data_IF_411102665905
#
_entry.id   IF_411102665905
#
_cell.length_a   1.000
_cell.length_b   1.000
_cell.length_c   1.000
_cell.angle_alpha   90.00
_cell.angle_beta   90.00
_cell.angle_gamma   90.00
#
_symmetry.space_group_name_H-M   'P 1'
#
loop_
_entity.id
_entity.type
_entity.pdbx_description
1 polymer ?
#
# COMPACT_ATOMS: atom_id res chain seq x y z
N UNK A 1 -6.03 26.44 -10.06
CA UNK A 1 -6.53 24.52 -10.73
C UNK A 1 -6.11 24.08 -9.37
N UNK A 2 -6.97 22.92 -9.36
CA UNK A 2 -6.08 22.03 -7.94
C UNK A 2 -4.93 21.38 -8.57
N UNK A 3 -3.81 21.24 -8.24
CA UNK A 3 -2.30 21.15 -8.33
C UNK A 3 -2.68 19.34 -8.39
N UNK A 4 -3.34 18.90 -7.65
CA UNK A 4 -3.67 17.14 -7.04
C UNK A 4 -5.17 17.02 -7.56
N UNK A 5 -5.28 15.56 -8.27
CA UNK A 5 -6.52 15.24 -8.45
C UNK A 5 -6.97 14.05 -7.73
N UNK A 6 -6.09 13.82 -7.55
CA UNK A 6 -6.08 12.51 -6.36
C UNK A 6 -5.41 12.43 -5.46
N UNK A 7 -5.77 12.37 -4.07
CA UNK A 7 -4.57 11.89 -3.12
C UNK A 7 -4.99 10.52 -2.39
N UNK A 8 -3.62 9.76 -2.45
CA UNK A 8 -3.61 8.43 -2.15
C UNK A 8 -3.28 8.20 -0.61
N UNK A 9 -3.62 8.13 0.55
CA UNK A 9 -3.42 8.02 2.18
C UNK A 9 -3.21 6.38 2.45
N UNK A 10 -2.00 6.49 2.99
CA UNK A 10 -1.90 5.14 3.58
C UNK A 10 -2.69 5.01 4.58
N UNK A 11 -2.76 3.89 5.75
CA UNK A 11 -3.94 4.19 6.89
C UNK A 11 -3.18 3.39 8.07
N UNK A 12 -2.11 2.57 7.85
CA UNK A 12 -2.26 2.36 9.27
C UNK A 12 -0.67 2.56 9.74
N UNK A 13 -0.40 3.91 10.66
CA UNK A 13 0.49 4.72 11.40
C UNK A 13 0.11 5.91 10.84
N UNK A 14 -0.36 6.14 9.58
CA UNK A 14 -1.03 7.07 8.39
C UNK A 14 -2.46 8.00 9.67
N UNK A 15 -3.30 7.19 9.00
CA UNK A 15 -4.81 7.58 9.46
C UNK A 15 -4.81 6.65 11.03
N UNK A 16 -4.55 5.29 11.12
CA UNK A 16 -5.01 4.82 12.48
C UNK A 16 -3.70 4.21 12.99
N UNK A 17 -4.06 3.84 14.47
CA UNK A 17 -2.69 3.00 15.25
C UNK A 17 -3.54 1.95 14.71
N UNK A 18 -2.27 1.52 13.45
CA UNK A 18 -2.71 0.02 12.90
C UNK A 18 -3.83 -0.70 12.94
N UNK A 19 -3.91 -1.90 12.03
CA UNK A 19 -4.96 -2.40 11.42
C UNK A 19 -5.72 -3.02 12.74
N UNK A 20 -6.83 -2.41 12.87
CA UNK A 20 -8.04 -2.47 13.84
C UNK A 20 -7.84 -1.54 15.01
N UNK A 21 -7.17 -0.57 14.40
CA UNK A 21 -6.67 0.71 15.71
C UNK A 21 -7.45 1.57 15.76
N UNK A 22 -7.54 2.46 16.64
CA UNK A 22 -8.38 3.85 16.35
C UNK A 22 -7.94 4.59 15.55
N UNK A 23 -8.72 5.70 15.03
CA UNK A 23 -8.10 6.95 14.17
C UNK A 23 -7.19 7.87 14.80
N UNK A 24 -6.19 7.76 14.13
CA UNK A 24 -5.14 9.11 14.96
C UNK A 24 -5.78 10.33 15.01
N UNK A 25 -5.31 11.02 16.07
CA UNK A 25 -5.96 12.38 16.06
C UNK A 25 -6.03 13.31 14.50
N UNK A 26 -7.07 13.65 14.37
CA UNK A 26 -7.78 14.86 13.21
C UNK A 26 -7.38 13.94 12.09
N UNK A 27 -7.02 12.43 11.87
CA UNK A 27 -7.39 11.85 10.57
C UNK A 27 -8.35 12.11 9.83
N UNK A 28 -9.85 11.49 10.83
CA UNK A 28 -11.17 12.09 10.21
C UNK A 28 -11.28 13.41 9.72
N UNK A 29 -11.12 14.62 10.44
CA UNK A 29 -11.38 15.70 10.19
C UNK A 29 -10.33 15.99 8.69
N UNK A 30 -9.28 15.37 8.42
CA UNK A 30 -8.10 15.35 7.80
C UNK A 30 -8.93 15.27 6.17
N UNK A 31 -8.98 13.85 6.46
CA UNK A 31 -10.03 13.05 5.36
C UNK A 31 -10.81 13.69 4.33
N UNK A 32 -11.88 14.31 5.46
CA UNK A 32 -13.26 15.36 4.87
C UNK A 32 -12.73 16.12 4.32
N UNK A 33 -11.53 17.38 5.19
CA UNK A 33 -11.27 18.35 4.23
C UNK A 33 -10.39 18.07 2.95
N UNK A 34 -9.82 17.08 2.73
CA UNK A 34 -9.13 16.63 1.55
C UNK A 34 -9.91 16.30 0.87
N UNK A 35 -10.93 15.44 0.83
CA UNK A 35 -12.27 15.45 0.17
C UNK A 35 -12.61 16.92 -1.02
N UNK A 36 -12.95 17.95 0.04
CA UNK A 36 -13.02 19.50 -0.66
C UNK A 36 -11.65 19.78 -1.62
N UNK A 37 -10.43 19.32 -1.72
CA UNK A 37 -9.43 19.29 -2.62
C UNK A 37 -9.00 18.91 -3.45
N UNK A 38 -9.26 17.09 -3.26
CA UNK A 38 -9.17 16.51 -4.52
C UNK A 38 -10.36 14.77 -4.13
N UNK A 39 -9.69 13.97 -5.15
CA UNK A 39 -10.76 12.60 -4.63
C UNK A 39 -9.14 11.88 -3.75
N UNK A 40 -10.10 11.01 -2.84
CA UNK A 40 -9.67 10.33 -1.84
C UNK A 40 -9.65 9.34 -1.55
N UNK A 41 -8.71 8.05 -1.89
CA UNK A 41 -8.36 6.66 -1.62
C UNK A 41 -7.29 6.53 -0.71
N UNK A 42 -7.90 5.55 0.15
CA UNK A 42 -7.46 5.31 1.48
C UNK A 42 -6.36 4.18 0.72
N UNK A 43 -5.25 3.60 0.49
CA UNK A 43 -3.71 2.18 -0.18
C UNK A 43 -3.29 2.16 1.11
N UNK A 44 -3.67 0.83 0.97
CA UNK A 44 -3.05 0.03 2.23
C UNK A 44 -2.34 -1.22 1.47
N UNK A 45 -1.12 -1.54 2.18
CA UNK A 45 -0.48 -3.07 2.09
C UNK A 45 -0.64 -4.06 2.51
N UNK A 46 -1.79 -3.43 3.29
CA UNK A 46 -2.58 -4.42 4.90
C UNK A 46 -2.75 -6.38 4.00
N UNK A 47 -2.59 -6.92 3.88
CA UNK A 47 -2.95 -8.50 3.27
C UNK A 47 -3.26 -9.52 4.62
N UNK A 48 -3.87 -9.32 5.81
CA UNK A 48 -4.10 -9.59 6.84
C UNK A 48 -5.16 -9.84 7.14
N UNK A 49 -6.05 -8.68 6.68
CA UNK A 49 -7.44 -9.25 6.43
C UNK A 49 -8.43 -8.66 4.98
N UNK A 50 -9.55 -9.46 4.87
CA UNK A 50 -10.23 -9.00 3.35
C UNK A 50 -10.79 -7.78 3.55
N UNK A 51 -10.79 -7.34 2.47
CA UNK A 51 -11.33 -5.93 1.78
C UNK A 51 -12.50 -5.66 2.63
N UNK A 52 -13.31 -6.35 2.48
CA UNK A 52 -14.77 -6.49 3.26
C UNK A 52 -14.51 -6.10 4.69
N UNK A 53 -13.95 -6.81 5.80
CA UNK A 53 -13.78 -6.65 7.07
C UNK A 53 -12.85 -5.36 6.96
N UNK A 54 -12.12 -4.66 6.76
CA UNK A 54 -11.43 -3.80 6.55
C UNK A 54 -12.14 -2.70 6.19
N UNK A 55 -13.02 -2.36 5.11
CA UNK A 55 -13.64 -1.69 4.43
C UNK A 55 -15.12 -0.91 5.67
N UNK A 56 -15.39 -1.97 6.36
CA UNK A 56 -16.18 -2.21 7.27
C UNK A 56 -16.04 -1.18 8.50
N UNK A 57 -14.21 -1.62 9.07
CA UNK A 57 -13.72 -1.10 9.66
C UNK A 57 -13.62 0.73 9.62
N UNK A 58 -12.86 0.47 8.34
CA UNK A 58 -12.99 2.25 8.25
C UNK A 58 -14.12 3.33 7.91
N UNK A 59 -15.19 2.50 7.48
CA UNK A 59 -16.64 3.14 7.52
C UNK A 59 -17.00 3.13 8.99
N UNK A 60 -16.81 2.85 9.85
CA UNK A 60 -17.25 2.46 11.18
C UNK A 60 -16.28 4.06 12.06
N UNK A 61 -14.90 4.36 11.39
CA UNK A 61 -14.04 5.14 11.93
C UNK A 61 -14.63 6.22 10.94
N UNK A 62 -15.29 6.60 10.56
CA UNK A 62 -15.65 7.64 9.61
C UNK A 62 -14.47 8.57 8.38
N UNK A 63 -13.87 7.15 8.23
CA UNK A 63 -12.84 7.37 7.23
C UNK A 63 -13.10 7.30 5.90
N UNK A 64 -14.28 6.66 5.47
CA UNK A 64 -14.25 6.26 4.17
C UNK A 64 -16.03 5.71 4.70
N UNK A 65 -16.85 6.28 3.50
CA UNK A 65 -18.58 6.24 3.46
C UNK A 65 -18.74 5.13 2.31
N UNK A 66 -17.75 4.88 1.34
CA UNK A 66 -18.37 3.85 0.95
C UNK A 66 -16.57 2.46 0.51
N UNK A 67 -17.26 1.42 0.19
CA UNK A 67 -16.08 0.70 0.09
C UNK A 67 -14.90 0.65 -1.05
N UNK A 68 -15.30 1.52 -1.98
CA UNK A 68 -14.90 1.35 -2.98
C UNK A 68 -13.74 2.69 -2.80
N UNK A 69 -14.00 3.63 -1.79
CA UNK A 69 -12.65 4.03 -1.32
C UNK A 69 -11.44 3.86 -0.99
N UNK A 70 -11.88 2.52 -0.39
CA UNK A 70 -10.40 1.42 0.33
C UNK A 70 -10.09 0.75 -0.70
N UNK A 71 -8.20 0.78 -1.32
CA UNK A 71 -7.55 0.23 -2.17
C UNK A 71 -7.32 -0.91 -1.45
N UNK A 72 -7.06 -2.19 -2.02
CA UNK A 72 -5.65 -2.89 -1.60
C UNK A 72 -5.42 -3.58 -2.68
N UNK A 73 -3.87 -3.91 -2.54
CA UNK A 73 -3.41 -4.54 -4.17
C UNK A 73 -4.31 -5.97 -4.58
N UNK A 74 -5.33 -6.44 -3.70
CA UNK A 74 -6.17 -7.83 -3.96
C UNK A 74 -7.02 -7.30 -4.96
N UNK A 75 -7.81 -6.04 -5.04
CA UNK A 75 -8.31 -5.32 -6.47
C UNK A 75 -7.41 -5.16 -7.15
N UNK A 76 -6.21 -4.87 -7.06
CA UNK A 76 -5.48 -4.37 -8.60
C UNK A 76 -5.54 -6.15 -9.39
N UNK A 77 -5.35 -7.17 -8.62
CA UNK A 77 -4.54 -8.16 -9.02
C UNK A 77 -6.07 -9.14 -9.76
N UNK A 78 -7.23 -8.74 -8.74
CA UNK A 78 -8.29 -9.24 -8.90
C UNK A 78 -8.88 -8.21 -10.98
N UNK A 79 -8.80 -7.77 -11.31
CA UNK A 79 -8.54 -6.55 -12.01
C UNK A 79 -7.92 -6.96 -13.32
N UNK A 80 -6.47 -7.08 -13.06
CA UNK A 80 -5.56 -7.17 -13.65
C UNK A 80 -5.05 -9.25 -14.14
N UNK A 81 -5.38 -9.46 -13.18
CA UNK A 81 -5.12 -11.19 -13.85
C UNK A 81 -5.56 -12.16 -14.73
N UNK A 82 -6.61 -11.52 -15.18
CA UNK A 82 -7.97 -12.29 -15.43
C UNK A 82 -7.67 -12.09 -17.33
N UNK A 83 -7.20 -10.48 -17.01
CA UNK A 83 -6.97 -9.43 -18.45
C UNK A 83 -5.58 -10.30 -19.15
N UNK A 84 -4.67 -11.01 -18.64
CA UNK A 84 -3.57 -11.25 -18.75
C UNK A 84 -3.81 -13.21 -19.05
N UNK A 85 -4.95 -13.96 -18.95
CA UNK A 85 -4.62 -15.36 -18.54
C UNK A 85 -4.15 -15.60 -17.24
N UNK A 86 -4.32 -15.08 -16.81
CA UNK A 86 -3.33 -15.54 -15.08
C UNK A 86 -4.29 -15.38 -14.47
N UNK A 87 -5.59 -15.63 -14.66
CA UNK A 87 -6.66 -15.93 -13.37
C UNK A 87 -6.55 -17.57 -12.66
N UNK A 88 -5.46 -17.91 -13.04
CA UNK A 88 -5.32 -20.02 -12.04
C UNK A 88 -4.00 -19.93 -12.16
N UNK A 89 -3.76 -20.48 -10.85
CA UNK A 89 -2.54 -21.31 -10.29
C UNK A 89 -2.63 -21.24 -8.92
N UNK A 90 -0.97 -21.41 -8.59
CA UNK A 90 -0.54 -21.36 -7.20
C UNK A 90 -0.97 -20.06 -6.30
N UNK A 91 -2.05 -20.15 -5.73
CA UNK A 91 -2.08 -19.45 -4.48
C UNK A 91 -1.90 -19.26 -2.64
N UNK A 92 -0.71 -18.71 -2.88
CA UNK A 92 -0.04 -18.25 -1.50
C UNK A 92 -1.05 -17.57 -0.37
N UNK A 93 -1.97 -17.87 0.23
CA UNK A 93 -3.08 -17.19 1.08
C UNK A 93 -3.28 -17.49 2.13
N UNK A 94 -3.41 -16.54 3.49
CA UNK A 94 -3.96 -16.81 4.41
C UNK A 94 -5.82 -17.22 3.94
N UNK A 95 -6.37 -17.92 5.38
CA UNK A 95 -8.13 -17.51 5.44
C UNK A 95 -8.31 -16.55 6.03
N UNK A 96 -8.14 -15.44 6.31
CA UNK A 96 -8.37 -14.12 6.85
C UNK A 96 -8.56 -13.62 5.74
N UNK A 97 -7.95 -13.55 4.77
CA UNK A 97 -7.74 -12.99 3.57
C UNK A 97 -8.22 -13.51 2.18
N UNK A 98 -8.64 -14.95 2.50
CA UNK A 98 -8.85 -16.02 0.83
C UNK A 98 -10.54 -15.63 0.32
N UNK A 99 -11.01 -14.81 1.25
CA UNK A 99 -12.93 -14.43 0.27
C UNK A 99 -12.23 -13.52 -0.76
N UNK A 100 -11.33 -12.57 -0.59
CA UNK A 100 -10.60 -11.45 -1.69
C UNK A 100 -10.59 -12.26 -3.06
N UNK A 101 -9.97 -13.69 -3.21
CA UNK A 101 -9.55 -14.42 -4.27
C UNK A 101 -10.28 -15.37 -5.15
N UNK A 102 -11.61 -15.40 -4.34
CA UNK A 102 -12.48 -16.32 -4.77
C UNK A 102 -12.69 -16.63 -6.08
N UNK A 103 -12.21 -15.58 -7.05
CA UNK A 103 -12.00 -15.42 -8.42
C UNK A 103 -10.74 -16.11 -9.27
N UNK A 104 -9.61 -16.89 -8.09
CA UNK A 104 -8.58 -17.11 -8.82
C UNK A 104 -8.79 -18.54 -8.57
N UNK A 105 -8.98 -19.31 -9.42
CA UNK A 105 -8.74 -21.19 -9.64
C UNK A 105 -7.45 -21.67 -9.29
N UNK A 106 -7.44 -21.98 -7.73
CA UNK A 106 -6.60 -22.79 -7.63
C UNK A 106 -5.99 -23.85 -8.50
N UNK A 107 -5.04 -23.76 -9.20
CA UNK A 107 -4.26 -25.28 -10.01
C UNK A 107 -3.22 -25.34 -10.01
N UNK A 108 -2.65 -26.44 -9.64
CA UNK A 108 -0.90 -26.00 -10.05
C UNK A 108 -0.24 -26.21 -11.11
N UNK A 109 -0.97 -26.01 -12.52
CA UNK A 109 -0.59 -26.06 -13.83
C UNK A 109 -0.92 -24.82 -14.68
N UNK A 110 -1.49 -23.54 -13.51
CA UNK A 110 -2.13 -22.64 -14.01
C UNK A 110 -0.78 -21.86 -14.42
N UNK A 111 -1.49 -20.75 -14.98
CA UNK A 111 -0.63 -19.52 -15.25
C UNK A 111 0.66 -18.65 -14.27
N UNK A 112 -0.02 -18.61 -13.02
CA UNK A 112 0.49 -17.94 -12.13
C UNK A 112 0.70 -18.23 -10.81
N UNK A 113 1.33 -18.01 -10.25
CA UNK A 113 1.58 -18.10 -8.82
C UNK A 113 1.59 -16.00 -7.76
N UNK A 114 0.42 -16.33 -7.04
CA UNK A 114 0.27 -15.46 -6.58
C UNK A 114 0.63 -15.12 -4.74
N UNK A 115 1.53 -14.51 -4.23
CA UNK A 115 1.67 -13.90 -3.14
C UNK A 115 1.09 -13.50 -2.19
N UNK A 116 -0.04 -13.93 -1.76
CA UNK A 116 -1.25 -12.69 -1.21
C UNK A 116 -1.36 -12.49 0.08
N UNK A 117 -0.69 -13.54 0.61
CA UNK A 117 -0.78 -13.00 2.63
C UNK A 117 0.28 -13.50 3.27
N UNK A 118 0.41 -12.79 4.27
CA UNK A 118 1.70 -12.93 5.34
C UNK A 118 2.37 -14.70 5.52
N UNK A 119 3.80 -14.62 5.69
CA UNK A 119 4.53 -15.66 5.58
C UNK A 119 4.21 -15.93 6.89
N UNK A 120 3.96 -16.19 7.65
CA UNK A 120 3.38 -16.72 9.15
C UNK A 120 3.70 -18.39 9.30
N UNK A 121 4.79 -19.16 9.54
CA UNK A 121 4.38 -21.06 9.46
C UNK A 121 4.21 -21.00 8.14
N UNK A 122 4.69 -20.47 7.23
CA UNK A 122 5.04 -21.30 5.77
C UNK A 122 6.54 -21.77 5.79
N UNK A 123 6.66 -23.20 5.47
CA UNK A 123 8.01 -23.79 5.31
C UNK A 123 8.15 -23.67 4.32
N UNK A 124 9.74 -24.01 3.70
CA UNK A 124 10.11 -24.12 1.89
C UNK A 124 9.29 -25.24 1.75
N UNK A 125 9.14 -26.29 2.34
CA UNK A 125 8.26 -27.33 1.46
C UNK A 125 6.68 -27.00 1.18
N UNK A 126 6.05 -26.20 1.45
CA UNK A 126 5.04 -25.61 1.48
C UNK A 126 5.04 -24.80 0.24
N UNK A 127 6.50 -24.10 -0.06
CA UNK A 127 6.81 -23.35 -1.04
C UNK A 127 6.75 -24.62 -2.56
N UNK A 128 6.67 -25.65 -2.57
CA UNK A 128 7.45 -26.35 -3.58
C UNK A 128 6.30 -26.50 -5.04
N UNK A 129 5.27 -26.60 -4.60
CA UNK A 129 4.05 -26.29 -5.60
C UNK A 129 4.18 -24.75 -6.65
N UNK A 130 4.15 -23.45 -5.96
CA UNK A 130 4.73 -22.82 -6.13
C UNK A 130 5.88 -22.62 -7.18
N UNK A 131 7.09 -23.45 -6.66
CA UNK A 131 8.57 -23.54 -7.26
C UNK A 131 8.37 -24.17 -8.74
N UNK A 132 7.69 -24.67 -8.52
CA UNK A 132 7.10 -25.64 -9.50
C UNK A 132 6.44 -25.56 -10.73
N UNK A 133 5.32 -24.29 -10.62
CA UNK A 133 4.86 -23.51 -11.31
C UNK A 133 5.90 -22.69 -12.33
N UNK A 134 6.25 -22.09 -11.12
CA UNK A 134 7.53 -20.79 -12.26
C UNK A 134 8.46 -21.53 -12.91
N UNK A 135 9.24 -22.59 -12.59
CA UNK A 135 9.82 -23.51 -13.66
C UNK A 135 9.34 -23.66 -15.06
N UNK A 136 7.63 -24.39 -14.88
CA UNK A 136 6.97 -24.35 -15.87
C UNK A 136 6.83 -22.97 -16.70
N UNK A 137 7.02 -22.09 -16.14
CA UNK A 137 7.26 -20.71 -17.25
C UNK A 137 6.02 -20.15 -16.42
N UNK A 138 5.36 -19.97 -15.12
CA UNK A 138 4.09 -19.12 -14.65
C UNK A 138 4.76 -17.97 -14.06
N UNK A 139 3.31 -17.21 -14.07
CA UNK A 139 4.51 -15.96 -14.00
C UNK A 139 4.25 -15.33 -11.96
N UNK A 140 5.01 -14.77 -11.51
CA UNK A 140 5.00 -14.51 -10.23
C UNK A 140 4.25 -13.05 -9.76
N UNK A 141 3.57 -13.49 -9.38
CA UNK A 141 3.09 -12.07 -8.63
C UNK A 141 3.29 -11.50 -6.93
N UNK A 142 3.36 -10.79 -6.44
CA UNK A 142 2.95 -10.10 -5.14
C UNK A 142 2.36 -9.13 -4.86
N UNK A 143 1.62 -9.35 -3.90
CA UNK A 143 0.44 -8.35 -3.47
C UNK A 143 1.11 -6.88 -2.65
N UNK A 144 2.59 -7.80 -2.00
CA UNK A 144 3.44 -6.07 -1.32
C UNK A 144 4.64 -6.40 -1.53
N UNK A 145 5.99 -5.86 -1.54
CA UNK A 145 7.19 -6.26 -1.57
C UNK A 145 8.14 -5.54 -0.06
N UNK A 146 7.27 -5.66 1.11
CA UNK A 146 7.96 -5.13 1.99
C UNK A 146 8.81 -5.95 2.78
N UNK A 147 9.51 -5.61 3.46
CA UNK A 147 10.94 -6.86 3.62
C UNK A 147 10.31 -7.48 5.28
N UNK A 148 9.75 -6.43 6.24
CA UNK A 148 9.03 -6.29 7.63
C UNK A 148 7.75 -5.69 7.95
N UNK A 149 7.90 -5.93 9.09
CA UNK A 149 6.54 -5.43 9.78
C UNK A 149 6.14 -5.48 10.85
N UNK A 150 5.70 -5.04 12.07
CA UNK A 150 5.67 -4.87 13.44
C UNK A 150 4.61 -5.67 13.55
N UNK A 151 4.91 -6.68 14.81
CA UNK A 151 3.36 -7.38 14.83
C UNK A 151 4.13 -7.65 16.61
N UNK A 152 3.10 -7.32 17.46
CA UNK A 152 3.27 -7.24 19.10
C UNK A 152 4.54 -7.03 19.71
N UNK A 153 5.11 -5.55 19.02
CA UNK A 153 5.95 -4.95 19.21
C UNK A 153 7.37 -5.60 18.84
N UNK A 154 7.21 -7.23 18.10
CA UNK A 154 8.50 -7.61 17.40
C UNK A 154 8.20 -7.34 15.73
N UNK A 155 10.21 -7.05 15.56
CA UNK A 155 9.78 -7.33 13.50
C UNK A 155 9.71 -8.66 13.14
N UNK A 156 9.41 -8.50 12.35
CA UNK A 156 8.57 -10.24 11.74
C UNK A 156 8.53 -9.86 10.11
N UNK A 157 9.39 -10.96 9.39
CA UNK A 157 9.43 -10.88 8.12
C UNK A 157 7.66 -10.77 6.97
N UNK A 158 7.79 -10.00 6.04
CA UNK A 158 6.56 -9.93 5.49
C UNK A 158 6.73 -10.60 3.84
N UNK A 159 6.04 -10.15 2.99
CA UNK A 159 5.85 -10.93 1.79
C UNK A 159 7.02 -11.12 0.95
N UNK A 160 7.69 -9.96 0.80
CA UNK A 160 8.82 -9.30 -0.09
C UNK A 160 9.61 -10.44 0.07
N UNK A 161 10.14 -10.87 1.17
CA UNK A 161 11.05 -11.89 1.53
C UNK A 161 10.98 -13.27 0.23
N UNK A 162 9.71 -13.44 0.17
CA UNK A 162 8.97 -15.13 0.62
C UNK A 162 9.08 -14.84 -1.07
N UNK A 163 8.48 -13.46 -1.67
CA UNK A 163 8.02 -13.07 -3.48
C UNK A 163 9.65 -13.66 -4.08
N UNK A 164 10.84 -12.97 -3.02
CA UNK A 164 12.27 -12.85 -3.26
C UNK A 164 12.94 -14.44 -3.20
N UNK A 165 12.62 -15.23 -2.15
CA UNK A 165 12.66 -16.90 -2.52
C UNK A 165 12.17 -17.47 -4.04
N UNK A 166 10.86 -17.05 -4.34
CA UNK A 166 10.73 -17.43 -5.25
C UNK A 166 11.62 -17.54 -6.18
N UNK A 167 10.97 -15.63 -6.35
CA UNK A 167 11.91 -15.49 -7.61
C UNK A 167 13.21 -15.72 -8.37
N UNK A 168 14.00 -15.99 -7.30
CA UNK A 168 15.56 -16.43 -7.08
C UNK A 168 15.72 -17.59 -7.57
N UNK A 169 14.83 -18.60 -7.06
CA UNK A 169 14.26 -20.00 -7.51
C UNK A 169 14.02 -20.57 -8.48
N UNK A 170 12.76 -19.44 -8.97
CA UNK A 170 12.16 -20.04 -10.30
C UNK A 170 12.96 -19.56 -11.26
N UNK A 171 13.53 -18.05 -11.31
CA UNK A 171 15.04 -17.63 -11.64
C UNK A 171 13.00 -16.49 -12.68
N UNK A 172 12.34 -15.88 -11.88
CA UNK A 172 11.23 -15.27 -12.10
C UNK A 172 11.53 -13.47 -11.22
N UNK A 173 11.08 -12.61 -12.43
CA UNK A 173 10.92 -11.47 -11.38
C UNK A 173 9.32 -10.87 -10.71
N UNK A 174 9.52 -10.73 -9.42
CA UNK A 174 8.16 -10.75 -9.04
C UNK A 174 7.50 -9.14 -9.18
N UNK A 175 6.41 -9.47 -10.26
CA UNK A 175 5.31 -8.08 -10.24
C UNK A 175 4.66 -7.92 -8.61
N UNK A 176 5.31 -6.76 -8.53
CA UNK A 176 4.67 -6.13 -7.38
C UNK A 176 3.38 -5.59 -7.72
N UNK A 177 2.09 -5.68 -7.17
CA UNK A 177 0.82 -5.32 -7.17
C UNK A 177 0.45 -4.09 -5.98
N UNK A 178 1.49 -3.76 -4.65
CA UNK A 178 0.93 -2.97 -3.82
C UNK A 178 1.85 -1.88 -4.01
N UNK A 179 1.92 -0.70 -3.08
CA UNK A 179 3.06 0.36 -3.02
C UNK A 179 4.17 -0.05 -3.21
N UNK A 180 5.19 0.32 -3.45
CA UNK A 180 4.64 1.96 -4.57
C UNK A 180 4.52 1.02 -5.76
N UNK A 181 3.81 0.38 -6.33
CA UNK A 181 3.76 -0.05 -7.94
C UNK A 181 2.79 0.82 -8.63
N UNK A 182 4.02 0.90 -10.15
CA UNK A 182 3.32 2.04 -11.08
C UNK A 182 1.97 1.38 -11.33
N UNK A 183 1.63 0.27 -11.90
CA UNK A 183 0.78 -0.47 -12.08
C UNK A 183 -0.67 -0.43 -10.82
N UNK A 184 -0.75 0.12 -9.90
CA UNK A 184 -1.76 0.29 -8.64
C UNK A 184 -1.76 2.17 -9.37
N UNK A 185 -0.62 2.94 -8.91
CA UNK A 185 -1.12 4.04 -9.44
C UNK A 185 -1.87 5.11 -10.62
N UNK A 186 -0.99 4.18 -11.56
CA UNK A 186 -1.67 3.95 -13.51
C UNK A 186 -3.04 3.76 -13.43
N UNK A 187 -3.30 2.84 -12.53
CA UNK A 187 -4.88 2.30 -12.46
C UNK A 187 -5.78 3.35 -11.69
N UNK A 188 -5.14 3.59 -10.78
CA UNK A 188 -6.42 4.78 -9.72
C UNK A 188 -5.83 5.96 -10.06
N UNK A 189 -5.11 6.75 -10.97
CA UNK A 189 -5.15 7.41 -11.64
C UNK A 189 -5.70 7.41 -12.83
N UNK A 190 -6.44 6.30 -13.63
CA UNK A 190 -6.78 6.43 -14.45
C UNK A 190 -8.62 6.29 -14.32
N UNK A 191 -9.09 5.80 -12.85
CA UNK A 191 -9.85 6.01 -12.55
C UNK A 191 -10.56 7.30 -12.39
N UNK A 192 -9.81 8.63 -12.13
CA UNK A 192 -10.42 9.56 -12.10
C UNK A 192 -9.77 10.53 -13.22
N UNK A 193 -9.36 10.13 -14.14
CA UNK A 193 -9.24 10.77 -15.32
C UNK A 193 -7.48 11.49 -15.20
N UNK A 194 -6.83 11.01 -14.22
CA UNK A 194 -5.11 12.09 -13.70
C UNK A 194 -4.20 11.49 -14.33
N UNK A 195 -2.98 12.41 -14.47
CA UNK A 195 -1.67 11.84 -14.77
C UNK A 195 -1.22 11.50 -13.59
N UNK A 196 -0.18 10.53 -13.35
CA UNK A 196 1.06 10.51 -12.15
C UNK A 196 1.39 11.65 -11.48
N UNK A 197 1.82 12.60 -12.20
CA UNK A 197 2.00 14.18 -11.94
C UNK A 197 0.92 14.94 -11.27
N UNK A 198 -0.09 14.66 -10.94
CA UNK A 198 -1.32 14.54 -10.17
C UNK A 198 -2.12 14.07 -9.26
N UNK A 199 -1.40 12.73 -8.81
CA UNK A 199 -1.31 12.48 -7.53
C UNK A 199 -0.46 12.66 -6.84
N UNK A 200 -0.87 12.34 -5.70
CA UNK A 200 -0.32 12.43 -4.22
C UNK A 200 -0.63 11.22 -3.52
N UNK A 201 0.50 10.53 -2.70
CA UNK A 201 0.89 9.91 -1.63
C UNK A 201 1.10 10.18 -0.39
N UNK A 202 0.43 10.19 0.63
CA UNK A 202 0.48 10.51 1.94
C UNK A 202 0.76 9.07 2.86
N UNK A 203 1.81 9.13 3.48
CA UNK A 203 2.18 8.04 4.34
C UNK A 203 3.36 8.24 5.30
N UNK A 204 3.56 7.14 5.97
CA UNK A 204 4.06 7.30 7.30
C UNK A 204 5.89 6.46 6.85
N UNK A 205 5.82 5.63 5.67
CA UNK A 205 6.76 5.09 5.28
C UNK A 205 7.25 5.69 4.51
N UNK A 206 8.59 5.93 4.57
CA UNK A 206 9.71 6.70 3.87
C UNK A 206 9.88 6.53 2.43
N UNK A 207 10.33 4.58 2.60
CA UNK A 207 10.85 4.24 1.11
C UNK A 207 9.60 4.20 -0.06
N UNK A 208 8.36 3.39 1.11
CA UNK A 208 7.21 2.96 0.30
C UNK A 208 6.12 3.36 -0.11
N UNK A 209 5.71 4.89 0.54
CA UNK A 209 4.80 5.70 0.68
C UNK A 209 5.56 7.27 -0.45
N UNK A 210 6.17 7.32 0.44
CA UNK A 210 6.72 9.05 0.11
C UNK A 210 7.69 8.49 -1.22
N UNK A 211 9.36 7.81 -0.72
CA UNK A 211 10.08 8.15 -1.75
C UNK A 211 9.21 7.20 -2.96
N UNK A 212 8.67 5.69 -2.56
CA UNK A 212 8.27 5.16 -3.78
C UNK A 212 7.46 6.38 -4.58
N UNK A 213 6.47 7.36 -4.27
CA UNK A 213 5.74 7.63 -5.09
C UNK A 213 6.27 8.98 -5.80
N UNK A 214 7.65 9.50 -5.42
CA UNK A 214 8.27 10.40 -6.17
C UNK A 214 9.35 9.51 -7.08
N UNK A 215 9.62 8.75 -7.05
CA UNK A 215 10.30 7.76 -8.23
C UNK A 215 9.01 7.70 -9.15
N UNK A 216 7.86 7.01 -9.14
CA UNK A 216 7.37 7.39 -10.15
C UNK A 216 6.28 8.26 -10.56
N UNK A 217 7.15 9.84 -10.18
CA UNK A 217 6.65 10.86 -11.02
C UNK A 217 5.45 11.48 -10.29
N UNK A 218 5.25 10.94 -9.09
CA UNK A 218 4.10 11.63 -8.19
C UNK A 218 4.64 12.65 -7.03
N UNK A 219 3.78 13.11 -6.17
CA UNK A 219 3.92 13.77 -5.28
C UNK A 219 4.03 12.64 -3.98
N UNK A 220 4.85 12.62 -2.98
CA UNK A 220 5.35 12.11 -2.13
C UNK A 220 5.30 12.44 -0.69
N UNK A 221 4.64 12.64 -0.04
CA UNK A 221 4.76 13.41 1.97
C UNK A 221 4.90 12.20 2.90
N UNK A 222 5.81 12.41 3.29
CA UNK A 222 5.76 11.79 4.28
C UNK A 222 5.26 12.04 5.71
N UNK A 223 4.73 11.73 6.63
CA UNK A 223 4.02 12.23 7.80
C UNK A 223 4.79 11.39 9.00
N UNK A 224 5.26 12.41 9.99
CA UNK A 224 5.78 11.97 11.17
C UNK A 224 4.93 11.11 12.79
N UNK A 225 4.67 9.95 11.46
CA UNK A 225 3.87 9.39 12.85
C UNK A 225 3.61 7.62 11.87
N UNK A 226 3.30 7.15 13.23
CA UNK A 226 3.59 5.63 12.76
C UNK A 226 4.98 4.87 13.22
N UNK A 227 5.51 4.60 11.60
CA UNK A 227 6.94 3.53 11.59
C UNK A 227 7.48 4.67 11.75
N UNK A 228 7.40 6.09 11.17
CA UNK A 228 8.35 7.07 11.49
C UNK A 228 9.75 7.40 12.39
N UNK A 229 10.72 7.23 11.95
CA UNK A 229 11.62 7.87 12.48
C UNK A 229 12.34 8.88 12.39
N UNK A 230 12.68 9.87 13.72
CA UNK A 230 13.76 10.91 13.00
C UNK A 230 14.70 10.51 12.40
N UNK A 231 14.72 11.60 10.92
CA UNK A 231 15.68 11.60 9.79
C UNK A 231 15.78 10.56 8.80
N UNK A 232 14.24 9.98 8.61
CA UNK A 232 13.60 9.16 7.73
C UNK A 232 13.89 9.64 6.21
N UNK A 233 13.56 11.01 6.31
CA UNK A 233 13.48 11.48 5.27
C UNK A 233 15.16 11.73 4.33
N UNK A 234 15.94 11.79 5.05
CA UNK A 234 17.38 12.04 4.96
C UNK A 234 18.33 10.46 4.36
N UNK A 235 17.23 9.60 4.67
CA UNK A 235 17.91 8.13 4.34
C UNK A 235 17.28 7.71 2.94
N UNK A 236 16.37 8.33 2.52
CA UNK A 236 15.70 7.55 1.02
C UNK A 236 16.31 8.71 -0.03
N UNK A 237 16.31 7.93 -1.68
CA UNK A 237 16.51 8.71 -2.55
C UNK A 237 15.33 8.28 -3.62
N UNK A 238 14.91 9.07 -4.07
CA UNK A 238 14.48 11.06 -4.06
C UNK A 238 14.13 11.26 -2.55
N UNK A 239 14.42 12.29 -2.56
CA UNK A 239 13.62 12.70 -0.93
C UNK A 239 12.23 13.16 -1.05
N UNK A 240 11.54 13.32 -0.24
CA UNK A 240 10.10 13.16 -0.19
C UNK A 240 9.66 14.64 -0.55
N UNK A 241 8.43 14.99 -1.33
CA UNK A 241 8.06 15.89 -1.45
C UNK A 241 7.90 17.11 -0.35
N UNK A 242 7.23 16.31 0.52
CA UNK A 242 7.19 17.15 1.58
C UNK A 242 7.56 16.08 3.05
N UNK A 243 7.39 16.49 4.30
CA UNK A 243 7.40 15.98 5.41
C UNK A 243 6.56 16.89 6.60
N UNK A 244 5.31 16.32 6.76
CA UNK A 244 4.72 16.56 7.64
C UNK A 244 4.37 16.60 9.41
N UNK A 245 4.29 17.21 10.42
CA UNK A 245 4.06 16.25 11.39
C UNK A 245 3.12 15.34 11.37
N UNK A 246 1.36 15.51 10.83
CA UNK A 246 0.73 14.17 10.87
C UNK A 246 -0.25 14.64 9.52
N UNK A 247 -1.45 13.47 9.11
CA UNK A 247 -1.83 13.77 7.85
C UNK A 247 -3.05 14.71 8.67
N UNK A 248 -3.18 15.69 9.69
CA UNK A 248 -4.39 16.34 10.03
C UNK A 248 -3.09 17.61 9.43
N UNK A 249 -2.25 17.93 9.26
CA UNK A 249 -1.32 19.00 8.35
C UNK A 249 -1.67 19.25 6.72
N UNK A 250 -1.85 17.73 6.03
CA UNK A 250 -1.69 17.53 4.36
C UNK A 250 -2.66 18.94 3.84
N UNK A 251 -4.20 19.14 4.11
CA UNK A 251 -5.13 20.00 3.66
C UNK A 251 -5.00 21.42 3.99
N UNK A 252 -3.46 21.94 4.57
CA UNK A 252 -3.52 23.07 4.97
C UNK A 252 -2.44 23.10 4.42
N UNK A 253 -1.34 22.51 3.93
CA UNK A 253 -0.36 22.52 2.96
C UNK A 253 -0.60 22.45 1.41
N UNK A 254 -1.64 21.34 0.98
CA UNK A 254 -2.12 21.75 -0.09
C UNK A 254 -2.40 22.82 -0.40
N UNK A 255 -3.00 23.85 0.85
CA UNK A 255 -3.40 25.10 0.62
C UNK A 255 -2.91 26.26 0.46
N UNK A 256 -1.62 25.88 0.71
CA UNK A 256 -0.51 26.73 1.38
C UNK A 256 0.40 26.78 -0.12
N UNK A 257 0.43 25.86 -0.82
CA UNK A 257 0.97 26.09 -1.97
C UNK A 257 2.71 25.83 -1.67
N UNK A 258 3.04 24.64 -1.43
CA UNK A 258 4.56 24.21 -0.93
C UNK A 258 5.17 24.44 0.24
N UNK A 259 4.32 25.37 0.99
CA UNK A 259 5.61 26.30 1.75
C UNK A 259 5.26 25.33 3.41
N UNK A 260 6.47 25.03 3.65
CA UNK A 260 6.94 23.84 4.61
C UNK A 260 6.40 24.78 6.19
N UNK A 261 5.80 24.64 6.75
CA UNK A 261 5.51 24.83 7.86
C UNK A 261 6.71 25.24 8.51
N UNK A 262 7.67 26.59 8.91
CA UNK A 262 8.44 27.21 9.71
C UNK A 262 8.64 25.93 11.13
N UNK A 263 9.48 25.12 11.47
CA UNK A 263 9.34 24.26 12.85
C UNK A 263 9.03 25.97 13.84
N UNK A 264 8.23 25.38 14.75
CA UNK A 264 8.00 26.50 15.46
C UNK A 264 9.43 25.91 16.87
N UNK A 265 10.30 26.50 16.78
CA UNK A 265 11.84 26.14 17.72
C UNK A 265 10.48 26.11 19.52
N UNK A 266 10.85 25.23 19.97
CA UNK A 266 10.52 24.68 21.40
C UNK A 266 10.91 26.26 22.36
N UNK A 267 10.22 27.02 22.57
CA UNK A 267 10.48 28.05 23.39
C UNK A 267 11.78 27.44 24.72
N UNK A 268 12.98 28.26 24.80
CA UNK A 268 13.81 28.21 26.23
C UNK A 268 12.73 28.76 27.60
N UNK A 269 12.49 27.96 28.21
CA UNK A 269 12.23 28.31 29.37
C UNK A 269 13.13 27.68 30.51
#
# INVERSE_FOLDING_TARGET
>A
MRRYRLACLDIDGTLTDGVGGPALAGAVDAVRDLRTLAEVRLVTNTTSRSQRALAAWLVNLGLITEPDHLVLPARLAHRLLPSRGHDSGVLLVDDSAREDFAWFREDPEGAAVLVASEAHGLRVLDLQSAFRALLRGAALYTLQANRYYRKDGALVTDLGPVAAFLGYAGGREPVNLGKPSRLLFEALAAEVGARLDEVLMAGDDAEFDACGAVRLGMAGVLVRTGKYRDGDEARVSPAPTAVLPSIADLAAWLRGGDRVPARRRPGRG
#
